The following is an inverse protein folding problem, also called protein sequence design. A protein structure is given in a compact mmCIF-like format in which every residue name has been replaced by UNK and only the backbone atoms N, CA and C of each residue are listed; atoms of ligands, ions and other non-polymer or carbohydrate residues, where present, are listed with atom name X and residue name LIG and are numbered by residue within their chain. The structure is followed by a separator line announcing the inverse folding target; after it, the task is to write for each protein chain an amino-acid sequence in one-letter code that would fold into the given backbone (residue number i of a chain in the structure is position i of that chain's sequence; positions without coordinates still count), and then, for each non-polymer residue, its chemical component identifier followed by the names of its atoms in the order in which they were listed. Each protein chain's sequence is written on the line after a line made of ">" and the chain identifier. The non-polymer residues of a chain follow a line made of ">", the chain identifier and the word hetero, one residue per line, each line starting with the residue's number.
data_IF_683989101779
#
_entry.id   IF_683989101779
#
_cell.length_a   1.000
_cell.length_b   1.000
_cell.length_c   1.000
_cell.angle_alpha   90.00
_cell.angle_beta   90.00
_cell.angle_gamma   90.00
#
_symmetry.space_group_name_H-M   'P 1'
#
loop_
_entity.id
_entity.type
_entity.pdbx_description
1 polymer ?
#
# COMPACT_ATOMS: atom_id res chain seq x y z
N UNK A 1 7.60 -1.02 -13.61
CA UNK A 1 7.11 -1.98 -12.86
C UNK A 1 7.58 -3.24 -14.12
N UNK A 2 8.15 -4.58 -13.47
CA UNK A 2 8.16 -5.42 -14.50
C UNK A 2 6.79 -6.07 -14.50
N UNK A 3 6.05 -6.60 -15.71
CA UNK A 3 4.71 -7.27 -15.90
C UNK A 3 4.64 -8.29 -14.91
N UNK A 4 5.91 -9.07 -15.09
CA UNK A 4 5.57 -10.24 -13.99
C UNK A 4 5.60 -9.89 -12.57
N UNK A 5 5.66 -8.82 -12.17
CA UNK A 5 5.63 -8.29 -10.82
C UNK A 5 4.29 -7.73 -10.52
N UNK A 6 3.67 -7.02 -11.20
CA UNK A 6 2.52 -6.57 -11.44
C UNK A 6 1.60 -7.77 -11.40
N UNK A 7 1.77 -8.83 -11.94
CA UNK A 7 1.03 -10.19 -12.12
C UNK A 7 1.21 -11.02 -10.41
N UNK A 8 1.81 -10.56 -9.50
CA UNK A 8 1.84 -11.10 -8.48
C UNK A 8 1.17 -10.49 -7.56
N UNK A 9 1.13 -9.03 -7.55
CA UNK A 9 0.27 -8.20 -6.69
C UNK A 9 -1.27 -8.66 -6.94
N UNK A 10 -1.81 -8.75 -6.07
CA UNK A 10 -3.58 -8.65 -5.77
C UNK A 10 -4.06 -7.52 -6.57
N UNK A 11 -4.11 -6.58 -7.02
CA UNK A 11 -4.68 -5.42 -7.52
C UNK A 11 -4.47 -5.57 -9.38
N UNK A 12 -3.35 -6.63 -9.88
CA UNK A 12 -2.83 -6.74 -11.32
C UNK A 12 -3.03 -5.72 -11.67
N UNK A 13 -2.13 -4.12 -10.99
CA UNK A 13 -1.68 -2.64 -11.56
C UNK A 13 -0.78 -2.28 -11.27
N UNK A 14 0.48 -1.64 -11.95
CA UNK A 14 1.07 -0.70 -11.29
C UNK A 14 0.88 0.36 -9.88
N UNK A 15 1.27 0.37 -8.84
CA UNK A 15 0.98 1.57 -8.08
C UNK A 15 1.45 2.53 -8.89
N UNK A 16 0.77 3.46 -8.81
CA UNK A 16 1.00 4.99 -8.37
C UNK A 16 1.57 5.76 -7.49
N UNK A 17 2.65 6.86 -7.62
CA UNK A 17 2.98 8.21 -6.39
C UNK A 17 1.74 8.27 -5.48
N UNK A 18 0.39 8.04 -5.98
CA UNK A 18 -0.78 8.83 -5.66
C UNK A 18 -1.19 8.04 -4.46
N UNK A 19 -0.98 6.40 -4.61
CA UNK A 19 -1.32 6.02 -3.90
C UNK A 19 -0.75 5.56 -2.50
N UNK A 20 0.93 5.79 -2.29
CA UNK A 20 1.37 6.05 -1.17
C UNK A 20 1.14 7.19 -0.29
N UNK A 21 0.44 8.40 -1.33
CA UNK A 21 0.82 10.01 -1.09
C UNK A 21 -0.73 9.92 -0.07
N UNK A 22 -1.82 9.14 -0.66
CA UNK A 22 -2.95 9.16 0.12
C UNK A 22 -2.98 8.13 1.61
N UNK A 23 -2.33 7.26 1.73
CA UNK A 23 -2.07 6.72 2.51
C UNK A 23 -1.56 7.30 3.82
N UNK A 24 0.08 8.70 3.61
CA UNK A 24 0.71 9.60 3.81
C UNK A 24 -0.47 10.37 4.88
N UNK A 25 -1.30 11.17 3.50
CA UNK A 25 -2.33 11.79 3.76
C UNK A 25 -3.42 11.27 4.88
N UNK A 26 -4.00 10.31 4.98
CA UNK A 26 -5.14 9.75 6.11
C UNK A 26 -4.37 9.78 7.19
N UNK A 27 -2.38 9.13 7.54
CA UNK A 27 -2.13 8.53 8.48
C UNK A 27 -1.50 10.19 9.40
N UNK A 28 -1.38 11.10 8.73
CA UNK A 28 -1.34 12.28 9.06
C UNK A 28 -2.85 13.53 9.17
N UNK A 29 -3.70 13.06 8.90
CA UNK A 29 -4.84 13.41 9.58
C UNK A 29 -5.72 12.85 10.79
N UNK A 30 -6.62 13.82 11.58
CA UNK A 30 -7.44 13.62 12.76
C UNK A 30 -7.82 12.32 12.57
N UNK A 31 -8.27 11.40 11.18
CA UNK A 31 -8.98 10.11 11.08
C UNK A 31 -8.56 9.22 11.87
N UNK A 32 -6.69 9.41 12.23
CA UNK A 32 -5.75 8.37 11.64
C UNK A 32 -5.31 8.27 13.76
N UNK A 33 -6.19 9.22 14.44
CA UNK A 33 -5.82 9.68 15.85
C UNK A 33 -5.29 8.56 17.14
N UNK A 34 -6.00 7.08 16.46
CA UNK A 34 -5.77 6.10 17.55
C UNK A 34 -5.00 5.31 16.55
N UNK A 35 -4.40 5.15 15.52
CA UNK A 35 -2.93 4.63 14.30
C UNK A 35 -1.54 4.79 15.31
N UNK A 36 -1.06 3.58 15.61
CA UNK A 36 0.44 3.99 16.11
C UNK A 36 0.68 2.81 15.90
N UNK A 37 2.35 3.12 15.89
CA UNK A 37 3.47 1.45 16.35
C UNK A 37 3.18 0.20 15.26
N UNK A 38 2.62 0.88 14.19
CA UNK A 38 2.18 -0.46 12.97
C UNK A 38 2.76 0.30 11.53
N UNK A 39 3.50 -0.82 10.72
CA UNK A 39 3.59 -0.58 9.17
C UNK A 39 2.16 -0.86 8.38
N UNK A 40 1.83 0.34 7.98
CA UNK A 40 0.93 0.15 6.70
C UNK A 40 1.49 0.01 5.12
N UNK A 41 1.09 -1.30 4.84
CA UNK A 41 1.94 -1.83 3.71
C UNK A 41 0.96 -1.43 2.27
N UNK A 42 1.57 -0.42 1.12
CA UNK A 42 1.08 0.41 0.49
C UNK A 42 1.73 -0.36 -0.77
N UNK A 43 1.20 -1.86 -1.13
CA UNK A 43 2.25 -2.62 -2.28
C UNK A 43 1.11 -3.32 -3.21
N UNK A 44 0.02 -3.11 -3.36
CA UNK A 44 -1.18 -4.08 -4.05
C UNK A 44 -1.26 -5.21 -3.52
N UNK A 45 -0.25 -5.86 -2.29
CA UNK A 45 -1.26 -6.59 -2.14
C UNK A 45 0.12 -7.84 -2.50
N UNK A 46 1.58 -7.57 -2.70
CA UNK A 46 2.24 -8.36 -3.10
C UNK A 46 2.47 -8.89 -2.19
N UNK A 47 2.60 -8.65 -0.80
CA UNK A 47 2.94 -9.74 0.44
C UNK A 47 1.93 -10.32 0.80
N UNK A 48 0.65 -10.67 0.50
CA UNK A 48 -0.49 -11.32 0.61
C UNK A 48 0.06 -13.17 0.31
N UNK A 49 0.77 -13.34 -0.29
CA UNK A 49 1.12 -14.60 -0.78
C UNK A 49 2.57 -15.51 -0.48
N UNK A 50 3.07 -14.45 0.62
CA UNK A 50 4.45 -14.71 1.31
C UNK A 50 4.31 -14.70 2.59
N UNK A 51 4.36 -15.78 3.07
CA UNK A 51 4.16 -16.79 3.81
C UNK A 51 5.36 -17.73 4.60
#
# INVERSE_FOLDING_TARGET
>A
MNERMVQRTAMRRAGEPQDVANAIAFLCSDLASNITGVGLNVSGGIELFTF
#
